data_IF_751428124876
#
_entry.id   IF_751428124876
#
_cell.length_a   1.000
_cell.length_b   1.000
_cell.length_c   1.000
_cell.angle_alpha   90.00
_cell.angle_beta   90.00
_cell.angle_gamma   90.00
#
_symmetry.space_group_name_H-M   'P 1'
#
loop_
_entity.id
_entity.type
_entity.pdbx_description
1 polymer ?
#
# COMPACT_ATOMS: atom_id res chain seq x y z
N UNK A 1 30.17 -2.26 2.91
CA UNK A 1 28.84 -1.43 2.43
C UNK A 1 28.94 -0.84 3.89
N UNK A 2 27.77 0.92 3.48
CA UNK A 2 27.96 1.32 5.04
C UNK A 2 26.55 1.04 5.47
N UNK A 3 26.45 1.34 6.45
CA UNK A 3 25.16 0.69 7.46
C UNK A 3 24.11 1.71 6.55
N UNK A 4 22.66 0.67 6.75
CA UNK A 4 21.30 1.89 6.52
C UNK A 4 21.24 2.95 7.32
N UNK A 5 20.93 3.67 7.16
CA UNK A 5 20.10 4.56 8.14
C UNK A 5 19.02 4.60 8.18
N UNK A 6 18.68 4.73 9.56
CA UNK A 6 17.29 4.47 10.00
C UNK A 6 16.76 5.90 10.94
N UNK A 7 15.79 6.10 10.73
CA UNK A 7 15.04 7.51 11.54
C UNK A 7 14.02 7.09 12.51
N UNK A 8 13.96 7.13 13.38
CA UNK A 8 13.09 6.62 14.48
C UNK A 8 12.41 8.00 15.50
N UNK A 9 11.01 8.11 15.08
CA UNK A 9 10.65 9.60 15.84
C UNK A 9 9.57 9.07 16.58
N UNK A 10 9.16 9.67 17.94
CA UNK A 10 8.22 8.79 18.58
C UNK A 10 8.22 10.21 19.85
N UNK A 11 7.24 10.38 20.36
CA UNK A 11 7.30 11.73 21.45
C UNK A 11 7.81 11.51 22.99
N UNK A 12 7.72 9.87 23.21
CA UNK A 12 8.07 8.88 23.93
C UNK A 12 9.37 8.83 23.87
N UNK A 13 10.55 9.34 24.65
CA UNK A 13 11.88 8.88 24.51
C UNK A 13 12.04 7.41 25.00
N UNK A 14 11.43 6.46 26.22
CA UNK A 14 11.72 5.45 26.09
C UNK A 14 11.41 4.48 24.58
N UNK A 15 10.27 4.58 24.60
CA UNK A 15 9.86 4.03 23.11
C UNK A 15 11.26 3.86 22.33
N UNK A 16 11.89 5.44 21.79
CA UNK A 16 12.67 5.46 20.97
C UNK A 16 13.86 4.51 21.44
N UNK A 17 14.10 4.79 22.67
CA UNK A 17 14.95 3.75 23.16
C UNK A 17 15.31 2.27 23.28
N UNK A 18 13.79 2.25 23.22
CA UNK A 18 13.58 0.72 23.08
C UNK A 18 13.82 -0.27 21.71
N UNK A 19 13.11 1.10 20.64
CA UNK A 19 13.31 0.54 19.08
C UNK A 19 14.94 0.80 18.57
N UNK A 20 15.63 1.35 19.41
CA UNK A 20 17.24 1.59 19.24
C UNK A 20 17.74 0.23 19.57
N UNK A 21 17.77 -0.13 20.47
CA UNK A 21 18.07 -1.58 21.03
C UNK A 21 17.98 -2.49 20.09
N UNK A 22 17.11 -2.67 19.09
CA UNK A 22 16.84 -3.86 18.11
C UNK A 22 17.62 -3.20 16.99
N UNK A 23 18.16 -1.88 16.74
CA UNK A 23 18.82 -1.74 15.53
C UNK A 23 20.08 -1.30 15.64
N UNK A 24 20.40 -0.80 16.80
CA UNK A 24 21.81 -0.23 16.82
C UNK A 24 22.89 -0.89 16.30
N UNK A 25 22.81 -2.11 16.24
CA UNK A 25 24.49 -3.14 15.54
C UNK A 25 24.69 -3.02 13.88
N UNK A 26 22.94 -2.93 13.21
CA UNK A 26 22.60 -3.12 12.36
C UNK A 26 22.64 -1.54 10.98
N UNK A 27 22.12 -0.70 11.69
CA UNK A 27 21.63 0.90 11.36
C UNK A 27 22.36 1.68 11.99
N UNK A 28 22.60 2.66 11.08
CA UNK A 28 22.92 4.13 11.54
C UNK A 28 21.64 4.78 11.91
N UNK A 29 21.46 4.85 13.67
CA UNK A 29 20.15 5.27 13.89
C UNK A 29 19.98 6.63 14.52
N UNK A 30 19.40 7.51 13.58
CA UNK A 30 18.51 8.44 13.80
C UNK A 30 17.61 8.41 15.25
N UNK A 31 17.54 9.01 16.24
CA UNK A 31 15.91 8.98 16.98
C UNK A 31 15.93 10.96 17.46
N UNK A 32 14.44 11.68 17.21
CA UNK A 32 14.09 12.45 17.47
C UNK A 32 12.69 12.66 18.38
N UNK A 33 12.70 13.32 19.21
CA UNK A 33 11.14 13.70 19.50
C UNK A 33 10.33 14.45 18.57
N UNK A 34 10.91 15.34 17.96
CA UNK A 34 10.34 16.64 17.29
C UNK A 34 10.43 16.03 15.89
N UNK A 35 9.35 16.57 15.40
CA UNK A 35 8.96 16.05 13.62
C UNK A 35 9.41 17.20 12.70
N UNK A 36 9.91 18.22 13.37
CA UNK A 36 10.81 19.14 12.38
C UNK A 36 11.87 19.09 12.52
N UNK A 37 12.85 18.41 13.60
CA UNK A 37 14.06 17.65 13.48
C UNK A 37 13.98 16.57 12.24
N UNK A 38 12.84 15.78 12.52
CA UNK A 38 12.69 14.46 11.37
C UNK A 38 12.75 14.99 10.20
N UNK A 39 11.97 16.13 9.88
CA UNK A 39 12.10 16.82 8.59
C UNK A 39 13.14 17.09 7.64
N UNK A 40 13.96 17.79 9.12
CA UNK A 40 15.50 18.25 8.63
C UNK A 40 16.16 17.40 8.60
N UNK A 41 16.60 16.13 9.18
CA UNK A 41 17.56 14.88 8.79
C UNK A 41 16.80 14.24 7.70
N UNK A 42 15.63 14.32 7.10
CA UNK A 42 14.98 13.75 5.73
C UNK A 42 15.85 14.27 4.62
N UNK A 43 16.01 15.97 4.66
CA UNK A 43 16.46 16.50 3.69
C UNK A 43 17.60 16.34 3.87
N UNK A 44 18.85 16.05 4.48
CA UNK A 44 19.93 16.54 4.49
C UNK A 44 21.18 15.35 4.28
N UNK A 45 20.04 14.11 4.96
CA UNK A 45 20.70 12.93 4.72
C UNK A 45 20.31 11.79 4.45
N UNK A 46 20.52 10.95 3.77
CA UNK A 46 20.48 9.51 2.94
C UNK A 46 19.44 8.77 3.96
N UNK A 47 18.12 9.17 3.92
CA UNK A 47 17.64 8.28 5.23
C UNK A 47 16.99 7.12 4.25
N UNK A 48 16.74 5.68 4.50
CA UNK A 48 16.74 4.63 3.95
C UNK A 48 14.99 4.53 4.67
N UNK A 49 15.09 4.41 6.15
CA UNK A 49 13.60 3.48 6.13
C UNK A 49 13.58 4.69 7.42
N UNK A 50 12.35 5.59 7.53
CA UNK A 50 11.26 6.07 8.58
C UNK A 50 10.62 5.75 9.09
N UNK A 51 10.72 5.35 10.56
CA UNK A 51 9.82 4.82 11.13
C UNK A 51 9.11 5.75 12.48
N UNK A 52 7.58 5.82 12.20
CA UNK A 52 7.50 7.51 12.76
C UNK A 52 6.11 6.86 14.09
N UNK A 53 5.56 7.19 15.22
CA UNK A 53 4.79 7.35 15.80
C UNK A 53 3.60 7.82 15.20
N UNK A 54 2.23 7.30 15.07
CA UNK A 54 0.94 8.24 14.80
C UNK A 54 0.87 9.20 15.56
N UNK A 55 0.46 9.16 16.99
CA UNK A 55 -0.05 10.10 18.36
C UNK A 55 1.42 10.65 18.61
N UNK A 56 1.47 12.50 17.88
CA UNK A 56 2.97 13.12 18.26
C UNK A 56 1.51 14.31 18.54
N UNK A 57 2.15 14.99 19.58
CA UNK A 57 1.61 16.15 19.75
C UNK A 57 1.74 17.21 19.03
N UNK A 58 2.65 17.13 18.35
CA UNK A 58 2.93 19.01 17.77
C UNK A 58 2.03 18.50 15.81
N UNK A 59 2.34 17.21 15.47
CA UNK A 59 2.34 16.80 14.26
C UNK A 59 2.42 15.13 14.15
N UNK A 60 0.92 14.87 13.44
CA UNK A 60 0.80 13.70 13.42
C UNK A 60 2.03 12.54 12.42
N UNK A 61 1.77 11.28 12.78
CA UNK A 61 2.99 10.39 12.00
C UNK A 61 2.77 10.47 10.61
N UNK A 62 1.28 10.40 10.04
CA UNK A 62 0.91 10.55 9.04
C UNK A 62 0.92 11.70 7.98
N UNK A 63 1.44 12.61 8.45
CA UNK A 63 1.56 13.94 8.20
C UNK A 63 3.43 14.01 7.35
N UNK A 64 3.95 13.97 8.97
CA UNK A 64 5.51 13.28 8.47
C UNK A 64 5.42 12.56 7.70
N UNK A 65 4.70 11.38 7.44
CA UNK A 65 4.80 10.25 6.45
C UNK A 65 4.86 11.03 4.79
N UNK A 66 3.95 11.71 5.28
CA UNK A 66 3.33 12.44 3.61
C UNK A 66 4.66 13.43 3.49
N UNK A 67 5.23 14.23 4.08
CA UNK A 67 6.18 15.05 3.99
C UNK A 67 6.95 14.03 3.55
N UNK A 68 7.67 13.46 4.43
CA UNK A 68 8.69 12.36 4.06
C UNK A 68 8.85 11.86 2.81
N UNK A 69 7.29 11.25 1.94
CA UNK A 69 7.62 10.89 0.80
C UNK A 69 7.72 12.25 -0.67
N UNK A 70 7.52 13.39 -0.01
CA UNK A 70 7.65 14.46 -1.20
C UNK A 70 9.62 14.74 -0.49
N UNK A 71 9.87 14.79 0.02
CA UNK A 71 11.00 15.45 0.30
C UNK A 71 12.31 14.26 -0.04
N UNK A 72 11.84 13.05 0.48
CA UNK A 72 12.80 11.71 -0.05
C UNK A 72 11.92 10.59 -0.17
N UNK A 73 11.72 10.84 -1.99
CA UNK A 73 10.58 9.39 -2.04
C UNK A 73 10.90 8.10 -2.09
N UNK A 74 12.15 7.74 -2.04
CA UNK A 74 13.56 6.73 -1.81
C UNK A 74 12.65 6.17 -0.74
N UNK A 75 12.99 6.92 0.21
CA UNK A 75 12.78 6.49 1.61
C UNK A 75 11.70 5.85 1.72
N UNK A 76 11.70 4.90 2.50
CA UNK A 76 10.46 3.46 2.78
C UNK A 76 10.28 3.86 4.39
N UNK A 77 8.97 3.89 4.35
CA UNK A 77 7.52 4.80 5.28
C UNK A 77 6.93 3.56 6.22
N UNK A 78 7.27 3.70 7.45
CA UNK A 78 6.65 2.52 8.46
C UNK A 78 6.04 3.86 9.27
N UNK A 79 4.79 3.53 9.49
CA UNK A 79 3.64 4.02 10.71
C UNK A 79 3.33 3.01 11.98
N UNK A 80 3.70 3.64 13.28
CA UNK A 80 3.59 2.83 14.62
C UNK A 80 2.42 3.49 14.96
N UNK A 81 1.23 3.09 15.50
CA UNK A 81 -0.27 3.25 15.77
C UNK A 81 -0.95 1.94 16.92
N UNK A 82 -1.24 2.70 17.61
CA UNK A 82 -1.99 1.95 18.65
C UNK A 82 -3.73 1.87 18.20
N UNK A 83 -3.96 0.68 18.67
CA UNK A 83 -5.77 0.60 18.42
C UNK A 83 -6.72 1.71 18.45
N UNK A 84 -6.26 2.24 19.24
CA UNK A 84 -7.53 4.21 19.34
C UNK A 84 -7.18 5.07 18.06
N UNK A 85 -6.09 4.71 17.42
CA UNK A 85 -5.83 5.82 16.56
C UNK A 85 -5.85 5.50 15.29
N UNK A 86 -6.63 4.48 14.87
CA UNK A 86 -6.70 3.88 13.55
C UNK A 86 -7.97 4.63 12.73
N UNK A 87 -9.19 5.36 13.32
CA UNK A 87 -9.84 6.21 12.68
C UNK A 87 -8.97 7.34 11.66
N UNK A 88 -7.80 7.90 12.47
CA UNK A 88 -6.92 8.83 12.39
C UNK A 88 -6.39 8.52 11.25
N UNK A 89 -5.84 7.47 11.37
CA UNK A 89 -4.91 6.26 9.91
C UNK A 89 -5.66 6.20 8.95
N UNK A 90 -6.86 5.84 8.40
CA UNK A 90 -7.75 5.76 7.37
C UNK A 90 -6.99 6.85 6.81
N UNK A 91 -7.28 8.49 7.02
CA UNK A 91 -7.00 9.41 6.32
C UNK A 91 -5.79 8.98 5.54
N UNK A 92 -4.71 8.53 6.74
CA UNK A 92 -3.13 8.78 6.44
C UNK A 92 -2.94 7.45 5.33
N UNK A 93 -3.68 6.64 4.96
CA UNK A 93 -3.67 5.48 4.15
C UNK A 93 -3.73 6.48 2.99
N UNK A 94 -4.34 7.72 2.41
CA UNK A 94 -4.87 7.97 1.48
C UNK A 94 -4.05 9.10 0.89
N UNK A 95 -2.62 9.66 2.12
CA UNK A 95 -1.92 10.45 1.55
C UNK A 95 -0.28 10.47 1.91
N UNK A 96 -0.55 9.35 2.87
CA UNK A 96 1.12 9.19 2.87
C UNK A 96 2.18 8.08 2.40
N UNK A 97 1.36 7.40 1.31
CA UNK A 97 2.37 5.77 0.91
C UNK A 97 2.95 4.98 1.64
N UNK A 98 2.15 4.60 3.03
CA UNK A 98 3.23 3.74 3.96
C UNK A 98 3.09 2.65 3.71
N UNK A 99 4.54 2.32 3.56
CA UNK A 99 4.81 0.65 3.26
C UNK A 99 4.12 -0.43 3.90
N UNK A 100 3.67 -0.11 5.66
CA UNK A 100 3.94 -1.01 6.54
C UNK A 100 3.51 -0.26 8.04
N UNK A 101 2.05 -0.71 8.56
CA UNK A 101 1.52 -0.19 9.91
C UNK A 101 1.97 -1.33 10.56
N UNK A 102 2.70 -0.90 11.82
CA UNK A 102 3.07 -1.84 12.96
C UNK A 102 2.14 -1.47 14.13
N UNK A 103 1.20 -2.24 15.04
CA UNK A 103 0.25 -2.33 16.03
C UNK A 103 1.37 -2.37 17.32
N UNK A 104 0.75 -1.17 18.08
CA UNK A 104 1.34 -1.06 19.53
C UNK A 104 0.44 -2.05 20.46
N UNK A 105 1.15 -2.59 21.17
CA UNK A 105 2.02 -2.85 21.69
C UNK A 105 2.72 -4.20 20.29
N UNK A 106 4.06 -3.66 19.68
CA UNK A 106 4.95 -4.46 18.55
C UNK A 106 5.76 -6.05 19.60
N UNK A 107 5.54 -6.41 18.28
CA UNK A 107 6.75 -7.83 18.46
C UNK A 107 8.10 -7.38 17.70
N UNK A 108 9.48 -7.61 18.34
CA UNK A 108 10.21 -7.09 17.92
C UNK A 108 10.57 -7.69 16.69
N UNK A 109 10.74 -9.04 16.63
CA UNK A 109 10.99 -9.34 15.36
C UNK A 109 10.52 -9.12 14.24
N UNK A 110 9.08 -9.51 14.33
CA UNK A 110 8.23 -8.55 13.22
C UNK A 110 8.83 -7.22 13.10
N UNK A 111 9.05 -6.42 14.26
CA UNK A 111 9.44 -4.97 13.46
C UNK A 111 11.41 -5.04 12.92
N UNK A 112 12.10 -6.12 13.17
CA UNK A 112 13.31 -6.09 12.59
C UNK A 112 12.97 -6.81 11.31
N UNK A 113 12.17 -7.71 11.14
CA UNK A 113 12.21 -8.08 9.81
C UNK A 113 11.32 -6.80 8.89
N UNK A 114 10.24 -6.43 8.81
CA UNK A 114 9.64 -5.20 8.20
C UNK A 114 10.42 -4.42 7.96
N UNK A 115 11.34 -3.64 8.92
CA UNK A 115 12.54 -2.70 8.66
C UNK A 115 13.56 -3.38 8.02
N UNK A 116 14.02 -4.24 7.97
CA UNK A 116 14.89 -5.04 6.76
C UNK A 116 14.62 -5.07 5.76
N UNK A 117 13.55 -5.63 5.20
CA UNK A 117 12.40 -5.70 4.13
C UNK A 117 13.01 -3.91 3.54
N UNK A 118 12.42 -3.22 4.00
CA UNK A 118 12.30 -1.53 3.56
C UNK A 118 13.42 -1.16 3.74
N UNK A 119 14.25 -1.61 4.48
CA UNK A 119 15.98 -1.14 4.24
C UNK A 119 16.34 -1.44 2.77
N UNK A 120 16.21 -2.86 2.54
CA UNK A 120 16.77 -3.59 1.17
C UNK A 120 16.25 -2.95 -0.25
N UNK A 121 14.61 -2.33 0.22
CA UNK A 121 13.93 -1.34 -0.93
C UNK A 121 14.45 -0.64 -1.62
N UNK A 122 14.81 0.40 0.05
CA UNK A 122 14.90 2.32 0.15
C UNK A 122 16.48 1.76 -0.71
N UNK A 123 17.33 0.81 -0.62
CA UNK A 123 19.02 0.55 -1.13
C UNK A 123 18.86 0.66 -2.22
N UNK A 124 17.84 -0.12 -2.80
CA UNK A 124 17.86 -0.49 -4.72
C UNK A 124 17.21 0.82 -5.40
N UNK A 125 16.09 1.37 -4.64
CA UNK A 125 15.69 2.54 -4.66
C UNK A 125 16.60 3.76 -5.12
N UNK A 126 17.52 3.95 -3.98
CA UNK A 126 18.60 4.96 -4.19
C UNK A 126 19.76 4.85 -5.21
N UNK A 127 20.18 3.60 -5.43
CA UNK A 127 21.09 3.06 -6.49
C UNK A 127 20.54 3.52 -7.58
N UNK A 128 19.23 3.16 -7.89
CA UNK A 128 18.23 3.34 -9.11
C UNK A 128 18.61 5.37 -9.58
N UNK A 129 18.30 6.04 -8.13
CA UNK A 129 18.55 7.48 -8.56
C UNK A 129 19.92 7.76 -9.15
N UNK A 130 20.51 7.14 -8.34
CA UNK A 130 22.26 7.86 -8.84
C UNK A 130 22.86 6.91 -10.22
N UNK A 131 21.89 6.39 -11.24
CA UNK A 131 22.50 5.75 -12.36
C UNK A 131 21.53 6.68 -13.30
N UNK A 132 21.16 7.71 -13.19
CA UNK A 132 20.25 8.37 -13.76
C UNK A 132 19.72 7.90 -15.40
N UNK A 133 17.91 7.75 -14.55
CA UNK A 133 17.26 7.26 -15.37
C UNK A 133 17.02 6.74 -16.88
N UNK A 134 17.01 5.89 -16.35
CA UNK A 134 16.44 4.78 -18.07
C UNK A 134 15.40 5.50 -17.83
N UNK A 135 15.06 6.26 -19.59
CA UNK A 135 13.72 6.62 -19.97
C UNK A 135 12.28 6.45 -19.85
N UNK A 136 11.58 6.67 -19.83
CA UNK A 136 10.37 5.92 -19.20
C UNK A 136 9.53 5.86 -20.59
N UNK A 137 9.75 4.44 -20.97
CA UNK A 137 9.40 4.14 -22.60
C UNK A 137 7.78 3.77 -22.07
N UNK A 138 6.97 5.00 -22.65
CA UNK A 138 5.45 4.76 -22.77
C UNK A 138 4.95 4.14 -24.02
N UNK A 139 4.58 2.79 -22.97
CA UNK A 139 4.05 1.90 -24.02
C UNK A 139 2.63 2.16 -24.39
N UNK A 140 2.36 2.92 -25.45
CA UNK A 140 1.21 3.29 -26.34
C UNK A 140 0.61 1.67 -26.62
N UNK A 141 -0.82 1.50 -25.70
CA UNK A 141 -1.53 0.09 -26.07
C UNK A 141 -2.68 0.30 -26.01
N UNK A 142 -3.24 -0.43 -24.52
CA UNK A 142 -4.37 -0.58 -24.64
C UNK A 142 -4.78 0.55 -23.16
N UNK A 143 -6.27 0.38 -23.32
CA UNK A 143 -6.85 1.28 -22.54
C UNK A 143 -6.63 0.58 -20.99
N UNK A 144 -6.20 1.58 -20.09
CA UNK A 144 -6.58 0.72 -18.69
C UNK A 144 -7.56 0.07 -18.57
N UNK A 145 -7.57 -1.23 -17.91
CA UNK A 145 -8.83 -2.07 -17.38
C UNK A 145 -9.17 -1.89 -15.84
N UNK A 146 -10.04 -1.96 -15.37
CA UNK A 146 -11.05 -1.17 -14.15
C UNK A 146 -11.40 -2.54 -13.96
N UNK A 147 -11.62 -3.57 -13.08
CA UNK A 147 -12.62 -4.06 -12.23
C UNK A 147 -13.03 -3.84 -11.23
N UNK A 148 -14.68 -3.69 -10.99
CA UNK A 148 -15.00 -2.79 -9.78
C UNK A 148 -15.88 -4.38 -9.49
N UNK A 149 -15.45 -4.46 -8.12
CA UNK A 149 -15.59 -5.55 -7.11
C UNK A 149 -16.72 -5.31 -5.95
N UNK A 150 -18.10 -4.98 -6.02
CA UNK A 150 -19.25 -4.53 -5.67
C UNK A 150 -20.58 -4.82 -6.01
N UNK A 151 -21.08 -5.33 -4.94
CA UNK A 151 -22.77 -5.63 -5.38
C UNK A 151 -23.64 -4.42 -5.48
N UNK A 152 -23.08 -3.11 -4.70
CA UNK A 152 -23.97 -1.74 -4.84
C UNK A 152 -23.72 -1.28 -6.12
N UNK A 153 -25.07 -1.05 -7.07
CA UNK A 153 -24.76 -0.89 -8.68
C UNK A 153 -24.18 0.51 -8.48
N UNK A 154 -24.56 1.58 -7.14
CA UNK A 154 -24.32 2.93 -6.94
C UNK A 154 -22.88 3.09 -7.37
N UNK A 155 -22.09 2.21 -6.73
CA UNK A 155 -20.59 1.97 -6.45
C UNK A 155 -20.53 1.91 -8.45
N UNK A 156 -20.73 1.08 -9.01
CA UNK A 156 -20.30 0.66 -10.54
C UNK A 156 -20.59 1.80 -10.72
N UNK A 157 -21.97 2.71 -11.05
CA UNK A 157 -22.38 3.80 -11.82
C UNK A 157 -21.44 5.14 -11.74
N UNK A 158 -21.11 5.29 -9.95
CA UNK A 158 -20.35 6.53 -10.12
C UNK A 158 -18.86 6.44 -10.79
N UNK A 159 -18.26 5.05 -10.56
CA UNK A 159 -17.09 4.77 -11.24
C UNK A 159 -17.05 5.04 -12.74
N UNK A 160 -17.76 4.52 -13.15
CA UNK A 160 -18.50 4.34 -15.03
C UNK A 160 -18.81 6.17 -15.23
N UNK A 161 -19.07 6.71 -14.15
CA UNK A 161 -19.18 8.17 -14.65
C UNK A 161 -17.78 9.15 -14.49
N UNK A 162 -17.18 8.61 -13.78
CA UNK A 162 -15.82 9.60 -13.54
C UNK A 162 -14.93 8.70 -14.51
N UNK A 163 -15.07 7.67 -14.64
CA UNK A 163 -13.59 7.35 -15.80
C UNK A 163 -14.60 7.07 -17.55
N UNK A 164 -15.26 7.73 -17.96
CA UNK A 164 -16.41 7.19 -19.34
C UNK A 164 -15.11 7.46 -20.06
N UNK A 165 -15.19 6.45 -20.99
CA UNK A 165 -14.38 6.47 -22.94
C UNK A 165 -12.82 6.30 -22.23
N UNK A 166 -12.00 6.70 -20.93
CA UNK A 166 -10.76 6.35 -20.67
C UNK A 166 -10.70 5.23 -20.30
N UNK A 167 -10.97 4.05 -19.97
CA UNK A 167 -10.47 3.11 -19.26
C UNK A 167 -11.69 2.09 -19.80
N UNK A 168 -11.53 0.77 -19.72
CA UNK A 168 -12.45 -0.80 -19.83
C UNK A 168 -12.44 -0.55 -18.39
N UNK A 169 -14.00 -0.72 -18.00
CA UNK A 169 -14.72 -1.02 -17.06
C UNK A 169 -15.59 -2.19 -16.77
N UNK A 170 -15.28 -3.17 -15.62
CA UNK A 170 -16.02 -4.37 -15.51
C UNK A 170 -16.36 -4.16 -14.41
N UNK A 171 -17.85 -4.67 -13.90
CA UNK A 171 -17.91 -4.84 -13.06
C UNK A 171 -18.47 -6.03 -13.05
N UNK A 172 -17.86 -6.56 -11.50
CA UNK A 172 -18.58 -7.79 -10.66
C UNK A 172 -19.16 -8.12 -9.32
N UNK A 173 -20.43 -8.42 -9.26
CA UNK A 173 -21.27 -8.64 -8.14
C UNK A 173 -21.56 -9.12 -7.42
N UNK A 174 -20.23 -10.36 -7.95
CA UNK A 174 -20.45 -11.69 -6.63
C UNK A 174 -17.95 -12.11 -7.17
N UNK A 175 -17.70 -12.42 -5.96
CA UNK A 175 -16.67 -12.97 -6.00
C UNK A 175 -16.44 -14.04 -7.18
N UNK A 176 -17.20 -14.84 -8.05
CA UNK A 176 -17.10 -15.93 -8.67
C UNK A 176 -16.91 -15.21 -10.40
N UNK A 177 -17.62 -13.95 -10.59
CA UNK A 177 -17.33 -13.15 -11.63
C UNK A 177 -16.10 -12.46 -11.37
N UNK A 178 -15.65 -11.85 -10.26
CA UNK A 178 -14.45 -11.09 -10.10
C UNK A 178 -13.76 -12.07 -10.46
N UNK A 179 -13.19 -13.34 -10.28
CA UNK A 179 -12.32 -14.31 -10.30
C UNK A 179 -12.17 -14.52 -12.01
N UNK A 180 -13.13 -15.11 -12.55
CA UNK A 180 -13.24 -14.95 -14.05
C UNK A 180 -12.77 -13.91 -14.97
N UNK A 181 -13.25 -12.42 -14.49
CA UNK A 181 -12.47 -11.70 -15.03
C UNK A 181 -10.94 -11.21 -15.04
N UNK A 182 -10.57 -11.28 -14.27
CA UNK A 182 -8.98 -11.51 -13.12
C UNK A 182 -8.70 -12.76 -14.09
N UNK A 183 -9.01 -13.78 -14.19
CA UNK A 183 -8.75 -14.69 -15.35
C UNK A 183 -8.40 -14.30 -16.42
N UNK A 184 -9.28 -13.81 -17.34
CA UNK A 184 -9.07 -13.34 -18.43
C UNK A 184 -7.65 -12.61 -19.23
N UNK A 185 -7.59 -11.05 -18.40
CA UNK A 185 -6.71 -10.24 -18.34
C UNK A 185 -6.32 -9.68 -17.77
N UNK A 186 -5.16 -9.03 -17.27
CA UNK A 186 -4.82 -8.30 -16.28
C UNK A 186 -5.10 -6.92 -15.83
N UNK A 187 -5.55 -6.30 -15.05
CA UNK A 187 -5.93 -5.48 -14.18
C UNK A 187 -5.56 -4.30 -13.74
N UNK A 188 -5.45 -3.06 -13.97
CA UNK A 188 -4.66 -2.10 -13.82
C UNK A 188 -5.05 -1.41 -12.47
N UNK A 189 -6.59 -1.15 -12.24
CA UNK A 189 -7.19 -0.66 -10.94
C UNK A 189 -8.50 -1.53 -10.43
N UNK A 190 -8.41 -2.22 -8.95
CA UNK A 190 -9.59 -2.78 -8.33
C UNK A 190 -9.84 -1.76 -7.56
N UNK A 191 -11.20 -1.77 -7.54
CA UNK A 191 -12.31 -0.65 -6.96
C UNK A 191 -13.01 -1.71 -5.82
N UNK A 192 -12.77 -2.23 -5.14
CA UNK A 192 -13.76 -2.73 -4.32
C UNK A 192 -14.42 -2.95 -2.96
N UNK A 193 -15.77 -3.12 -2.51
CA UNK A 193 -16.24 -3.54 -1.59
C UNK A 193 -15.00 -4.60 -0.47
N UNK A 194 -14.72 -4.72 0.41
CA UNK A 194 -14.88 -6.21 1.19
C UNK A 194 -15.45 -7.35 1.06
N UNK A 195 -17.44 -6.76 1.14
CA UNK A 195 -17.92 -8.18 1.58
C UNK A 195 -18.69 -7.91 0.12
N UNK A 196 -19.03 -9.04 -0.48
CA UNK A 196 -19.74 -9.60 -1.77
C UNK A 196 -20.91 -9.97 -1.08
N UNK A 197 -21.78 -9.71 -1.01
CA UNK A 197 -22.86 -10.07 -0.23
C UNK A 197 -21.96 -10.79 1.20
N UNK A 198 -22.64 -11.80 1.69
CA UNK A 198 -21.75 -12.65 2.64
C UNK A 198 -19.99 -13.08 2.38
N UNK A 199 -19.38 -12.64 1.32
CA UNK A 199 -18.08 -13.22 1.25
C UNK A 199 -17.40 -12.12 1.26
N UNK A 200 -16.29 -12.18 2.11
CA UNK A 200 -15.58 -11.42 2.35
C UNK A 200 -14.75 -11.69 1.37
N UNK A 201 -13.94 -10.63 0.13
CA UNK A 201 -13.27 -11.07 -0.81
C UNK A 201 -11.72 -10.28 -0.17
N UNK A 202 -11.39 -10.14 0.81
CA UNK A 202 -9.72 -9.74 1.22
C UNK A 202 -8.69 -10.69 0.79
N UNK A 203 -8.99 -11.88 0.82
CA UNK A 203 -7.95 -12.76 -0.17
C UNK A 203 -7.31 -12.68 -1.56
N UNK A 204 -9.08 -12.25 -2.50
CA UNK A 204 -8.86 -11.54 -3.63
C UNK A 204 -7.91 -10.39 -3.68
N UNK A 205 -7.77 -9.64 -2.91
CA UNK A 205 -7.27 -8.46 -3.37
C UNK A 205 -5.69 -8.89 -2.79
N UNK A 206 -5.14 -9.47 -1.31
CA UNK A 206 -4.05 -10.12 -1.03
C UNK A 206 -3.25 -10.55 -2.56
N UNK A 207 -4.28 -11.91 -2.89
CA UNK A 207 -4.03 -12.95 -4.12
C UNK A 207 -3.63 -11.78 -5.50
N UNK A 208 -4.10 -10.85 -6.08
CA UNK A 208 -3.86 -9.79 -6.82
C UNK A 208 -2.60 -9.34 -6.78
N UNK A 209 -2.87 -8.99 -5.49
CA UNK A 209 -1.12 -8.28 -5.41
C UNK A 209 0.29 -8.86 -5.46
N UNK A 210 -0.24 -10.27 -4.68
CA UNK A 210 1.17 -10.88 -4.84
C UNK A 210 1.45 -11.56 -6.33
N UNK A 211 0.45 -11.86 -7.36
CA UNK A 211 0.83 -11.86 -8.39
C UNK A 211 0.77 -10.69 -9.41
N UNK A 212 0.31 -9.53 -9.11
CA UNK A 212 0.61 -8.71 -9.96
C UNK A 212 0.78 -6.98 -9.10
N UNK A 213 2.26 -6.96 -9.00
CA UNK A 213 2.29 -5.92 -7.66
C UNK A 213 2.15 -4.35 -8.39
N UNK A 214 2.16 -4.40 -9.46
CA UNK A 214 1.66 -3.34 -10.07
C UNK A 214 -0.20 -2.43 -10.14
N UNK A 215 -1.12 -3.47 -9.97
CA UNK A 215 -2.37 -3.62 -9.45
C UNK A 215 -2.10 -2.29 -9.01
N UNK A 216 -2.90 -1.24 -8.61
CA UNK A 216 -3.52 -0.63 -7.77
C UNK A 216 -5.12 -0.85 -6.99
N UNK A 217 -5.22 -1.35 -6.09
CA UNK A 217 -6.27 -1.38 -5.16
C UNK A 217 -6.98 -0.69 -4.43
N UNK A 218 -8.15 -0.05 -4.54
CA UNK A 218 -9.04 0.55 -4.03
C UNK A 218 -10.03 0.10 -2.79
N UNK A 219 -9.88 0.39 -1.89
CA UNK A 219 -11.48 -0.27 -1.26
C UNK A 219 -11.89 0.88 -0.80
N UNK A 220 -13.81 0.71 -1.14
CA UNK A 220 -14.28 1.49 -0.75
C UNK A 220 -15.68 0.42 -0.50
N UNK A 221 -15.96 0.92 1.08
CA UNK A 221 -16.79 0.28 2.30
C UNK A 221 -17.41 0.53 3.11
N UNK A 222 -19.16 0.18 3.90
CA UNK A 222 -19.33 0.71 5.04
C UNK A 222 -19.10 0.22 5.64
N UNK A 223 -17.97 -0.86 5.71
CA UNK A 223 -17.52 -1.75 7.34
C UNK A 223 -15.98 -1.55 7.64
N UNK A 224 -16.05 -0.79 8.88
CA UNK A 224 -15.25 -0.12 9.83
C UNK A 224 -14.69 -1.13 10.46
N UNK A 225 -14.30 -2.18 10.56
CA UNK A 225 -12.77 -3.38 11.10
C UNK A 225 -11.70 -2.51 11.17
N UNK A 226 -11.52 -2.09 12.07
CA UNK A 226 -10.26 -1.43 11.62
C UNK A 226 -8.37 -2.77 11.96
N UNK A 227 -8.76 -4.08 12.46
CA UNK A 227 -7.70 -4.50 12.26
C UNK A 227 -7.58 -5.30 10.75
N UNK A 228 -8.87 -5.82 10.57
CA UNK A 228 -9.02 -5.75 9.19
C UNK A 228 -8.21 -5.22 7.76
N UNK A 229 -8.48 -3.71 8.10
CA UNK A 229 -8.27 -2.80 7.38
C UNK A 229 -6.83 -2.73 7.24
N UNK A 230 -6.13 -2.85 8.57
CA UNK A 230 -4.17 -2.73 8.87
C UNK A 230 -4.01 -3.84 8.08
N UNK A 231 -4.62 -5.35 8.31
CA UNK A 231 -3.77 -6.70 7.36
C UNK A 231 -4.41 -6.25 6.34
N UNK A 232 -5.23 -5.27 5.23
CA UNK A 232 -5.44 -5.29 3.98
C UNK A 232 -4.00 -4.41 3.43
N UNK A 233 -4.00 -3.48 4.32
CA UNK A 233 -2.48 -2.34 3.93
C UNK A 233 -1.56 -3.57 4.04
N UNK A 234 -1.34 -4.09 5.09
CA UNK A 234 0.29 -4.95 5.27
C UNK A 234 0.21 -5.93 3.67
N UNK A 235 -0.79 -7.03 3.99
CA UNK A 235 -0.98 -7.94 3.18
C UNK A 235 -1.80 -7.87 1.42
N UNK A 236 -1.76 -6.49 1.63
CA UNK A 236 -2.79 -6.18 -0.26
C UNK A 236 -1.97 -4.79 -0.63
N UNK A 237 -1.67 -4.16 0.41
CA UNK A 237 -1.06 -3.15 -0.10
C UNK A 237 -2.21 -2.11 -0.64
N UNK A 238 -3.38 -1.66 0.15
CA UNK A 238 -4.18 -1.26 -0.41
C UNK A 238 -3.69 0.07 -0.48
N UNK A 239 -4.51 1.08 -1.80
CA UNK A 239 -3.49 2.59 -2.30
C UNK A 239 -4.77 3.12 -1.68
N UNK A 240 -5.63 3.13 -1.49
CA UNK A 240 -6.87 4.07 -1.07
C UNK A 240 -8.12 3.29 0.20
N UNK A 241 -8.16 3.78 0.92
CA UNK A 241 -9.41 3.53 1.32
C UNK A 241 -10.87 4.60 1.54
N UNK A 242 -11.76 4.35 0.78
CA UNK A 242 -12.50 5.17 0.87
C UNK A 242 -14.55 4.95 1.69
N UNK A 243 -14.78 5.51 2.51
CA UNK A 243 -16.17 5.21 3.49
C UNK A 243 -17.37 5.30 2.14
N UNK A 244 -18.27 4.58 2.40
CA UNK A 244 -19.71 4.82 1.64
C UNK A 244 -20.43 5.57 2.84
N UNK A 245 -21.28 6.99 2.57
CA UNK A 245 -21.44 7.03 0.69
C UNK A 245 -20.29 7.77 0.08
N UNK A 246 -20.02 7.35 -0.86
CA UNK A 246 -19.04 8.02 -1.93
C UNK A 246 -19.46 9.63 -2.41
N UNK A 247 -18.10 10.19 -2.57
CA UNK A 247 -18.22 11.70 -3.15
C UNK A 247 -17.85 11.48 -4.36
N UNK A 248 -18.25 11.99 -5.35
CA UNK A 248 -17.68 11.62 -6.95
C UNK A 248 -16.66 12.67 -7.21
N UNK A 249 -16.29 13.48 -6.70
CA UNK A 249 -15.15 14.53 -6.47
C UNK A 249 -13.93 13.99 -5.86
N UNK A 250 -14.26 12.89 -4.62
CA UNK A 250 -12.88 12.17 -4.08
C UNK A 250 -12.66 11.17 -4.80
N UNK A 251 -14.10 10.37 -5.28
CA UNK A 251 -13.58 9.18 -6.03
C UNK A 251 -12.80 9.33 -7.30
N UNK A 252 -12.76 10.60 -8.15
CA UNK A 252 -12.21 11.28 -9.08
C UNK A 252 -11.05 11.00 -9.57
N UNK A 253 -10.60 12.04 -8.18
CA UNK A 253 -9.63 12.19 -8.04
C UNK A 253 -8.52 11.11 -7.32
N UNK A 254 -8.81 10.16 -6.51
CA UNK A 254 -7.89 8.80 -6.23
C UNK A 254 -7.98 8.16 -7.35
N UNK A 255 -9.12 7.72 -8.41
CA UNK A 255 -9.02 6.86 -9.47
C UNK A 255 -7.90 7.90 -10.35
N UNK A 256 -8.09 8.61 -10.76
CA UNK A 256 -7.05 9.33 -11.55
C UNK A 256 -5.50 9.16 -11.00
N UNK A 257 -5.06 9.59 -9.67
CA UNK A 257 -4.26 9.04 -8.90
C UNK A 257 -3.51 7.56 -9.04
N UNK A 258 -4.92 6.69 -8.94
CA UNK A 258 -4.33 5.08 -9.20
C UNK A 258 -4.00 4.93 -10.74
N UNK A 259 -4.84 5.30 -11.96
CA UNK A 259 -4.10 5.08 -13.03
C UNK A 259 -2.66 5.96 -13.42
N UNK A 260 -2.37 6.98 -13.13
CA UNK A 260 -1.24 7.30 -13.29
C UNK A 260 -0.18 6.71 -12.32
N UNK A 261 -0.37 6.17 -11.31
CA UNK A 261 0.52 5.10 -10.73
C UNK A 261 0.34 4.01 -11.28
N UNK A 262 -0.38 3.28 -11.60
CA UNK A 262 -0.07 2.08 -12.28
C UNK A 262 0.47 2.24 -13.23
N UNK A 263 0.62 3.11 -14.05
CA UNK A 263 1.34 3.64 -14.96
C UNK A 263 3.08 4.01 -15.03
N UNK A 264 2.80 4.48 -13.92
CA UNK A 264 4.76 4.66 -13.59
C UNK A 264 5.16 3.44 -13.03
N UNK A 265 4.67 2.62 -12.09
CA UNK A 265 4.94 0.93 -11.86
C UNK A 265 4.95 -0.31 -12.98
N UNK A 266 4.28 0.39 -14.10
CA UNK A 266 4.21 -0.21 -15.58
C UNK A 266 5.94 -0.47 -16.07
N UNK A 267 6.04 1.10 -16.07
CA UNK A 267 7.18 2.02 -16.72
C UNK A 267 8.88 1.98 -15.99
N UNK A 268 8.63 1.40 -14.71
CA UNK A 268 9.85 1.40 -13.57
C UNK A 268 9.55 0.36 -12.74
N UNK A 269 10.25 -1.05 -13.41
CA UNK A 269 10.17 -2.01 -12.64
C UNK A 269 10.44 -2.01 -11.32
N UNK A 270 11.69 -0.94 -10.68
CA UNK A 270 12.23 -0.53 -9.50
C UNK A 270 11.05 -0.01 -8.50
N UNK A 271 9.92 0.25 -9.27
CA UNK A 271 9.25 0.51 -7.99
C UNK A 271 7.81 -0.49 -7.47
N UNK A 272 8.25 -1.47 -8.59
CA UNK A 272 7.69 -2.56 -8.35
C UNK A 272 7.51 -3.16 -6.49
N UNK A 273 9.24 -3.02 -6.12
CA UNK A 273 9.85 -3.59 -5.59
C UNK A 273 9.26 -3.16 -4.03
N UNK A 274 8.40 -1.75 -4.02
CA UNK A 274 8.38 -1.23 -3.19
C UNK A 274 6.47 -1.51 -3.06
N UNK A 275 5.96 -1.92 -3.95
CA UNK A 275 4.88 -2.78 -3.96
C UNK A 275 4.81 -4.34 -2.98
N UNK A 276 5.70 -4.96 -2.31
CA UNK A 276 6.15 -5.70 -2.02
C UNK A 276 5.10 -5.73 -0.98
N UNK A 277 4.17 -7.27 -0.11
CA UNK A 277 3.37 -7.44 0.32
C UNK A 277 3.88 -8.48 1.21
N UNK A 278 2.88 -7.90 2.86
CA UNK A 278 3.29 -9.16 3.74
C UNK A 278 2.60 -10.44 3.81
N UNK A 279 3.08 -12.02 3.60
CA UNK A 279 2.53 -12.92 3.66
C UNK A 279 1.09 -13.13 4.44
N UNK A 280 -0.10 -13.51 3.54
CA UNK A 280 -1.36 -13.61 4.21
C UNK A 280 -1.11 -14.64 5.60
N UNK A 281 -1.27 -13.40 6.99
CA UNK A 281 -1.19 -14.22 8.02
C UNK A 281 -2.32 -15.69 8.08
N UNK A 282 -3.78 -15.38 7.94
CA UNK A 282 -4.78 -15.69 8.20
C UNK A 282 -4.68 -17.51 7.20
N UNK A 283 -4.70 -18.19 8.19
CA UNK A 283 -4.47 -20.07 7.43
C UNK A 283 -5.94 -20.13 6.25
N UNK A 284 -7.11 -19.90 6.74
CA UNK A 284 -8.06 -20.05 5.59
C UNK A 284 -7.88 -19.06 4.66
N UNK A 285 -7.44 -18.01 4.82
CA UNK A 285 -7.15 -16.99 3.24
C UNK A 285 -6.09 -17.39 2.48
N UNK A 286 -5.44 -17.87 3.22
CA UNK A 286 -4.25 -18.28 2.65
C UNK A 286 -4.53 -19.36 1.44
N UNK A 287 -5.33 -20.74 1.85
CA UNK A 287 -5.71 -21.65 1.26
C UNK A 287 -6.75 -21.08 0.54
N UNK A 288 -7.84 -20.00 0.38
CA UNK A 288 -8.30 -19.57 -0.07
C UNK A 288 -7.58 -18.71 -1.69
N UNK A 289 -6.53 -18.65 -1.46
CA UNK A 289 -5.49 -17.91 -2.17
C UNK A 289 -4.95 -18.83 -2.85
N UNK A 290 -4.22 -19.74 -2.30
CA UNK A 290 -3.84 -20.32 -3.14
C UNK A 290 -4.84 -21.78 -4.18
N UNK A 291 -5.94 -21.81 -3.68
CA UNK A 291 -7.30 -22.12 -4.73
C UNK A 291 -7.40 -21.06 -5.51
N UNK A 292 -7.59 -20.11 -5.63
CA UNK A 292 -7.77 -18.97 -6.39
C UNK A 292 -6.45 -19.37 -7.21
N UNK A 293 -5.05 -18.57 -7.04
CA UNK A 293 -4.05 -18.78 -7.71
C UNK A 293 -4.18 -20.00 -8.85
N UNK A 294 -4.53 -21.32 -8.07
CA UNK A 294 -4.55 -22.72 -8.60
C UNK A 294 -5.35 -22.26 -10.09
N UNK A 295 -6.61 -21.66 -9.70
CA UNK A 295 -7.89 -21.94 -10.38
C UNK A 295 -7.58 -20.50 -11.84
N UNK A 296 -6.60 -19.54 -11.37
CA UNK A 296 -6.01 -18.21 -12.16
C UNK A 296 -5.41 -19.13 -13.40
N UNK A 297 -4.49 -19.90 -12.76
CA UNK A 297 -3.58 -20.78 -13.65
C UNK A 297 -4.00 -22.02 -14.71
N UNK A 298 -5.02 -22.83 -13.99
CA UNK A 298 -5.53 -23.05 -15.31
C UNK A 298 -6.76 -22.77 -16.03
N UNK A 299 -7.38 -21.59 -15.84
CA UNK A 299 -8.18 -20.57 -16.95
C UNK A 299 -7.51 -19.73 -18.02
N UNK A 300 -6.35 -19.26 -17.52
CA UNK A 300 -5.24 -18.79 -18.36
C UNK A 300 -4.87 -19.48 -19.41
N UNK A 301 -4.74 -20.89 -19.14
CA UNK A 301 -4.43 -22.11 -20.28
C UNK A 301 -5.18 -22.42 -21.10
N UNK A 302 -6.58 -22.65 -20.16
CA UNK A 302 -7.50 -23.04 -21.52
C UNK A 302 -8.06 -21.70 -22.00
N UNK A 303 -8.04 -20.31 -22.09
CA UNK A 303 -7.78 -19.38 -22.99
C UNK A 303 -6.75 -19.09 -23.90
N UNK A 304 -5.62 -19.67 -23.85
CA UNK A 304 -4.64 -19.47 -24.75
C UNK A 304 -4.89 -20.83 -25.61
#
# INVERSE_FOLDING_TARGET
>A
MSKPTLLLIDDEERILRSLRMLFFTGYNVHMTTDPHEAIRILRDEQVHVVVSDQRMPVMQGSELLRIARETSPATMRILLTGYSDLDASIASVNEGEVFRYLMKPWNGDEVKQVVAEAAAIAEAGFALQKSHAESAVVVPGKKPRVLIMDNDEATAQAVHEVLQGRCEIIWASDAQHAMEELAKQDVSVVVSDLMLGETNVGYILKTIKQLNPQTQCIVVTSFSDTNSLIELINQAQISRYLPKPLSRGTLARHLEYLLERFQALCNMPSLQQRQSVAPISNPQEKQLSENFTSLLGRLRKAGA
#
